data_IF_622688058652
#
_entry.id   IF_622688058652
#
_cell.length_a   1.000
_cell.length_b   1.000
_cell.length_c   1.000
_cell.angle_alpha   90.00
_cell.angle_beta   90.00
_cell.angle_gamma   90.00
#
_symmetry.space_group_name_H-M   'P 1'
#
loop_
_entity.id
_entity.type
_entity.pdbx_description
1 polymer ?
#
# COMPACT_ATOMS: atom_id res chain seq x y z
N UNK A 1 19.78 -1.45 0.35
CA UNK A 1 18.42 -2.00 0.20
C UNK A 1 17.29 -2.34 0.97
N UNK A 2 17.61 -2.42 2.82
CA UNK A 2 16.50 -1.83 3.66
C UNK A 2 16.16 -0.93 3.00
N UNK A 3 17.26 0.36 3.34
CA UNK A 3 17.24 1.98 3.69
C UNK A 3 16.31 2.16 2.54
N UNK A 4 16.13 1.26 1.38
CA UNK A 4 15.81 2.21 -0.53
C UNK A 4 14.33 1.99 0.08
N UNK A 5 13.85 0.93 0.43
CA UNK A 5 12.50 0.40 0.79
C UNK A 5 11.90 1.23 1.64
N UNK A 6 12.50 1.28 2.66
CA UNK A 6 11.72 2.03 3.82
C UNK A 6 11.93 3.71 3.06
N UNK A 7 13.24 4.45 2.58
CA UNK A 7 12.81 5.64 1.86
C UNK A 7 11.52 6.04 0.77
N UNK A 8 11.59 4.69 0.00
CA UNK A 8 9.89 4.45 -1.25
C UNK A 8 8.98 4.95 -0.31
N UNK A 9 9.09 3.70 1.06
CA UNK A 9 7.63 4.03 1.66
C UNK A 9 7.64 5.34 2.26
N UNK A 10 8.33 5.88 2.74
CA UNK A 10 8.66 7.48 3.38
C UNK A 10 7.87 8.20 2.50
N UNK A 11 8.41 7.68 1.70
CA UNK A 11 8.05 8.87 -0.03
C UNK A 11 6.63 9.04 -0.29
N UNK A 12 6.18 7.79 -0.21
CA UNK A 12 4.87 7.43 -0.57
C UNK A 12 3.72 8.11 0.74
N UNK A 13 4.22 8.09 1.55
CA UNK A 13 3.84 8.98 2.93
C UNK A 13 3.66 10.16 2.93
N UNK A 14 5.13 10.97 2.90
CA UNK A 14 5.23 12.03 2.71
C UNK A 14 3.95 12.46 1.40
N UNK A 15 4.23 12.21 0.23
CA UNK A 15 3.40 12.80 -0.87
C UNK A 15 2.23 12.24 -1.19
N UNK A 16 1.47 11.73 -0.38
CA UNK A 16 0.28 11.36 0.06
C UNK A 16 -0.13 10.40 -1.18
N UNK A 17 0.84 9.39 -1.76
CA UNK A 17 0.42 8.36 -3.29
C UNK A 17 0.10 7.12 -2.39
N UNK A 18 -0.87 6.73 -3.36
CA UNK A 18 -1.32 4.94 -3.02
C UNK A 18 -0.08 3.97 -2.99
N UNK A 19 0.48 3.48 -2.80
CA UNK A 19 0.91 3.04 -3.25
C UNK A 19 1.02 1.14 -1.82
N UNK A 20 1.69 0.06 -1.92
CA UNK A 20 1.86 -1.23 -1.06
C UNK A 20 3.19 -1.59 -0.59
N UNK A 21 2.91 -2.04 0.54
CA UNK A 21 4.57 -2.67 1.31
C UNK A 21 3.87 -4.01 0.93
N UNK A 22 5.01 -4.79 0.09
CA UNK A 22 4.63 -6.39 -0.15
C UNK A 22 5.95 -6.81 0.51
N UNK A 23 5.51 -8.25 1.57
CA UNK A 23 6.16 -8.95 1.86
C UNK A 23 5.82 -10.21 2.32
N UNK A 24 6.96 -10.84 2.11
CA UNK A 24 6.89 -12.56 2.42
C UNK A 24 7.22 -12.58 3.78
N UNK A 25 5.97 -13.50 4.30
CA UNK A 25 5.80 -13.50 5.43
C UNK A 25 5.73 -15.20 5.77
N UNK A 26 6.02 -16.44 4.81
CA UNK A 26 6.24 -17.17 4.98
C UNK A 26 6.88 -17.84 4.12
N UNK A 27 7.75 -19.02 3.86
CA UNK A 27 8.27 -19.36 2.83
C UNK A 27 9.79 -19.03 2.76
N UNK A 28 10.31 -19.83 1.77
CA UNK A 28 11.78 -19.86 1.38
C UNK A 28 12.38 -18.03 0.80
N UNK A 29 11.37 -17.21 1.32
CA UNK A 29 12.07 -15.52 0.65
C UNK A 29 11.66 -15.09 2.06
N UNK A 30 11.44 -15.60 3.28
CA UNK A 30 10.66 -14.79 4.46
C UNK A 30 12.12 -13.52 4.43
N UNK A 31 10.67 -12.75 4.41
CA UNK A 31 11.28 -11.41 5.09
C UNK A 31 12.22 -10.17 4.21
N UNK A 32 11.86 -10.86 2.98
CA UNK A 32 11.87 -9.68 1.42
C UNK A 32 10.82 -9.51 1.40
N UNK A 33 11.18 -8.46 1.26
CA UNK A 33 10.14 -6.96 0.85
C UNK A 33 10.54 -6.25 0.17
N UNK A 34 9.13 -5.73 -1.05
CA UNK A 34 9.18 -4.44 -1.95
C UNK A 34 8.27 -3.92 -1.91
N UNK A 35 8.33 -2.34 -2.21
CA UNK A 35 7.38 -1.47 -2.20
C UNK A 35 6.76 -1.12 -3.65
N UNK A 36 6.04 -1.01 -4.24
CA UNK A 36 5.31 -0.72 -5.15
C UNK A 36 4.68 0.26 -5.18
N UNK A 37 4.69 1.52 -6.21
CA UNK A 37 4.37 2.86 -6.18
C UNK A 37 2.84 2.24 -7.37
N UNK A 38 1.64 2.88 -7.23
CA UNK A 38 0.92 2.82 -8.22
C UNK A 38 1.00 3.92 -8.93
N UNK A 39 1.03 5.16 -9.20
CA UNK A 39 1.07 6.31 -9.35
C UNK A 39 1.81 5.97 -11.05
N UNK A 40 3.21 5.21 -10.29
CA UNK A 40 4.57 5.23 -11.23
C UNK A 40 4.42 3.87 -11.84
N UNK A 41 4.00 2.64 -11.19
CA UNK A 41 4.21 1.28 -11.36
C UNK A 41 6.18 1.05 -10.79
N UNK A 42 6.52 1.70 -10.49
CA UNK A 42 7.86 1.92 -10.06
C UNK A 42 7.69 0.89 -8.56
N UNK A 43 8.70 -0.59 -9.02
CA UNK A 43 8.79 -1.30 -7.85
C UNK A 43 10.27 -1.05 -6.94
N UNK A 44 10.50 -0.72 -5.58
CA UNK A 44 11.68 -0.60 -4.92
C UNK A 44 12.07 -1.61 -3.89
N UNK A 45 12.83 -2.34 -3.84
CA UNK A 45 13.67 -3.31 -3.79
C UNK A 45 14.62 -4.38 -3.73
N UNK A 46 14.58 -5.63 -3.36
CA UNK A 46 15.44 -6.66 -3.55
C UNK A 46 15.64 -7.00 -4.97
N UNK A 47 13.96 -6.75 -5.55
CA UNK A 47 14.13 -7.13 -7.19
C UNK A 47 13.69 -8.82 -7.28
N UNK A 48 13.35 -9.60 -6.24
CA UNK A 48 13.82 -10.84 -6.00
C UNK A 48 12.61 -11.69 -7.13
N UNK A 49 12.95 -12.94 -7.23
CA UNK A 49 12.17 -13.52 -8.71
C UNK A 49 10.62 -14.01 -8.24
N UNK A 50 10.34 -13.83 -6.66
CA UNK A 50 8.99 -14.42 -6.06
C UNK A 50 7.87 -12.94 -6.26
N UNK A 51 8.53 -12.06 -6.86
CA UNK A 51 7.58 -10.92 -7.04
C UNK A 51 6.98 -11.18 -8.55
N UNK A 52 6.03 -11.86 -9.28
CA UNK A 52 5.88 -11.80 -10.23
C UNK A 52 4.63 -11.15 -11.15
N UNK A 53 3.59 -11.31 -11.79
CA UNK A 53 3.05 -10.73 -12.26
C UNK A 53 1.54 -10.82 -11.81
N UNK A 54 1.28 -12.07 -11.16
CA UNK A 54 0.13 -12.53 -10.32
C UNK A 54 0.32 -11.57 -8.98
N UNK A 55 1.33 -11.38 -8.24
CA UNK A 55 1.65 -10.99 -7.02
C UNK A 55 1.33 -8.65 -7.07
N UNK A 56 1.68 -8.46 -7.86
CA UNK A 56 1.35 -7.40 -8.53
C UNK A 56 0.21 -7.13 -9.37
N UNK A 57 -0.67 -7.78 -9.54
CA UNK A 57 -1.70 -7.62 -9.83
C UNK A 57 -2.53 -7.73 -8.98
N UNK A 58 -2.95 -8.73 -7.51
CA UNK A 58 -3.36 -8.77 -6.35
C UNK A 58 -3.36 -7.64 -5.84
N UNK A 59 -1.95 -7.45 -5.57
CA UNK A 59 -1.39 -5.33 -5.52
C UNK A 59 -2.42 -4.58 -5.66
N UNK A 60 -2.43 -3.89 -6.82
CA UNK A 60 -3.14 -2.79 -7.73
C UNK A 60 -5.07 -3.28 -7.03
N UNK A 61 -5.07 -4.46 -7.06
CA UNK A 61 -6.70 -5.32 -6.71
C UNK A 61 -6.82 -4.48 -5.41
N UNK A 62 -5.99 -5.30 -4.55
CA UNK A 62 -6.15 -4.81 -3.14
C UNK A 62 -5.84 -2.65 -3.09
N UNK A 63 -5.10 -2.60 -3.56
CA UNK A 63 -4.49 -0.99 -3.07
C UNK A 63 -6.60 -0.15 -3.77
N UNK A 64 -6.73 -0.46 -4.47
CA UNK A 64 -7.96 -0.14 -5.78
C UNK A 64 -9.13 -0.38 -4.77
N UNK A 65 -9.06 -1.36 -3.54
CA UNK A 65 -9.90 -1.56 -2.62
C UNK A 65 -9.54 -1.24 -1.54
N UNK A 66 -8.41 -0.31 -1.37
CA UNK A 66 -7.75 0.45 0.21
C UNK A 66 -7.95 -0.69 1.49
N UNK A 67 -7.31 -1.81 0.95
CA UNK A 67 -7.51 -3.66 1.78
C UNK A 67 -5.75 -3.83 1.56
N UNK A 68 -5.57 -4.62 2.97
CA UNK A 68 -4.24 -5.32 2.85
C UNK A 68 -4.56 -6.07 3.69
N UNK A 69 -3.74 -7.64 2.95
CA UNK A 69 -4.29 -8.98 2.55
C UNK A 69 -2.83 -9.77 2.92
N UNK A 70 -3.12 -11.09 3.48
CA UNK A 70 -1.83 -12.16 3.47
C UNK A 70 -2.23 -12.89 2.18
N UNK A 71 -1.94 -13.33 1.27
CA UNK A 71 -2.35 -14.24 0.23
C UNK A 71 -1.07 -15.53 -0.55
N UNK A 72 -1.48 -16.44 -1.03
CA UNK A 72 -0.63 -17.50 -0.89
C UNK A 72 -0.37 -17.68 -2.68
N UNK A 73 0.87 -17.79 -2.61
CA UNK A 73 1.36 -17.35 -3.89
C UNK A 73 3.11 -18.77 -3.69
N UNK A 74 2.47 -20.46 -4.43
CA UNK A 74 3.07 -21.38 -4.44
C UNK A 74 3.66 -21.90 -2.40
N UNK A 75 4.91 -21.68 -2.48
CA UNK A 75 5.14 -22.01 -0.88
C UNK A 75 5.53 -20.90 -0.46
N UNK A 76 5.00 -19.65 -0.32
CA UNK A 76 4.93 -18.41 -0.41
C UNK A 76 3.83 -18.01 0.29
N UNK A 77 3.90 -17.07 1.51
CA UNK A 77 2.92 -16.30 1.75
C UNK A 77 2.84 -14.92 2.10
N UNK A 78 2.37 -13.90 1.27
CA UNK A 78 2.74 -12.41 1.30
C UNK A 78 1.83 -11.82 1.80
N UNK A 79 1.82 -10.79 2.43
CA UNK A 79 1.28 -9.74 3.30
C UNK A 79 1.42 -8.41 2.15
N UNK A 80 0.63 -7.78 1.72
CA UNK A 80 0.39 -7.11 0.91
C UNK A 80 -0.19 -5.88 1.41
N UNK A 81 0.70 -4.80 2.14
CA UNK A 81 0.01 -3.65 2.98
C UNK A 81 -0.39 -2.25 2.09
N UNK A 82 -1.45 -2.33 1.64
CA UNK A 82 -2.21 -1.13 1.41
C UNK A 82 -1.63 0.20 2.28
N UNK A 83 -0.65 1.41 1.28
CA UNK A 83 -0.23 2.71 2.15
C UNK A 83 -1.13 3.70 1.29
N UNK A 84 -2.55 3.72 1.76
CA UNK A 84 -3.43 5.00 1.29
C UNK A 84 -3.42 6.27 1.66
N UNK A 85 -3.63 7.37 0.70
CA UNK A 85 -3.86 8.76 1.56
C UNK A 85 -4.36 9.26 2.56
N UNK A 86 -4.44 10.16 3.00
CA UNK A 86 -5.45 10.32 3.98
C UNK A 86 -6.89 10.29 3.50
N UNK A 87 -8.05 10.25 3.69
CA UNK A 87 -9.16 10.50 2.94
C UNK A 87 -9.27 11.94 2.74
N UNK A 88 -9.82 12.82 1.86
CA UNK A 88 -10.44 14.39 1.76
C UNK A 88 -11.75 13.98 1.66
N UNK A 89 -12.54 14.85 3.08
CA UNK A 89 -13.54 14.90 3.29
C UNK A 89 -13.92 16.54 2.28
N UNK A 90 -14.96 16.39 1.39
CA UNK A 90 -15.23 17.62 1.18
C UNK A 90 -17.12 18.17 1.74
N UNK A 91 -16.82 18.62 2.27
CA UNK A 91 -18.32 19.44 2.64
C UNK A 91 -18.92 20.56 1.55
N UNK A 92 -19.87 20.46 1.11
CA UNK A 92 -20.30 21.76 0.12
C UNK A 92 -21.68 22.24 1.49
N UNK A 93 -21.95 22.99 1.97
CA UNK A 93 -22.35 24.07 3.01
C UNK A 93 -22.31 23.67 4.02
N UNK A 94 -22.30 25.16 4.40
CA UNK A 94 -21.98 25.59 6.39
C UNK A 94 -23.19 25.69 7.54
N UNK A 95 -23.90 25.48 6.94
CA UNK A 95 -25.32 25.16 8.17
C UNK A 95 -24.99 24.13 9.29
N UNK A 96 -26.03 24.30 10.35
CA UNK A 96 -25.74 23.86 11.49
C UNK A 96 -25.41 22.02 11.61
N UNK A 97 -25.55 21.39 10.38
CA UNK A 97 -25.29 20.13 10.30
C UNK A 97 -24.07 19.56 10.07
N UNK A 98 -23.49 20.63 9.09
CA UNK A 98 -21.68 20.39 8.97
C UNK A 98 -21.18 20.32 9.87
N UNK A 99 -21.08 21.33 10.92
CA UNK A 99 -20.50 21.45 12.11
C UNK A 99 -20.08 20.53 13.37
N UNK A 100 -21.07 19.31 13.49
CA UNK A 100 -20.51 18.13 13.70
C UNK A 100 -19.96 17.02 12.68
N UNK A 101 -20.22 16.98 11.83
CA UNK A 101 -19.81 16.62 10.53
C UNK A 101 -18.13 16.53 10.43
N UNK A 102 -18.14 17.95 10.53
CA UNK A 102 -16.45 18.40 10.61
C UNK A 102 -15.81 18.21 11.33
N UNK A 103 -16.37 17.82 12.60
CA UNK A 103 -15.52 17.49 14.09
C UNK A 103 -15.21 15.90 13.96
N UNK A 104 -16.38 14.65 13.27
CA UNK A 104 -16.35 13.97 13.36
C UNK A 104 -15.03 13.15 12.25
N UNK A 105 -14.91 13.86 11.02
CA UNK A 105 -14.24 13.87 9.73
C UNK A 105 -12.68 13.62 10.56
N UNK A 106 -11.81 14.34 11.36
CA UNK A 106 -10.60 14.78 11.78
C UNK A 106 -10.23 13.69 12.02
#
# INVERSE_FOLDING_TARGET
MVNEVLAALAALKQDERLGALITVIDGPDMGSAVVLDRATGQITGDGSPWLDEDVISDANDLMDREESRALVYGERRVFIDTIAPSPVMLIFGAGHIAQPLSIFAR
#
